data_IF_495701057206
#
_entry.id   IF_495701057206
#
_cell.length_a   1.000
_cell.length_b   1.000
_cell.length_c   1.000
_cell.angle_alpha   90.00
_cell.angle_beta   90.00
_cell.angle_gamma   90.00
#
_symmetry.space_group_name_H-M   'P 1'
#
loop_
_entity.id
_entity.type
_entity.pdbx_description
1 polymer ?
#
# COMPACT_ATOMS: atom_id res chain seq x y z
N UNK A 1 -2.90 -22.25 -14.60
CA UNK A 1 -3.80 -21.39 -13.50
C UNK A 1 -3.08 -20.37 -13.00
N UNK A 2 -3.73 -18.76 -12.76
CA UNK A 2 -3.33 -17.45 -12.69
C UNK A 2 -2.90 -17.66 -10.93
N UNK A 3 -1.79 -16.79 -10.79
CA UNK A 3 -0.81 -17.01 -9.24
C UNK A 3 -2.94 -15.88 -8.75
N UNK A 4 -2.98 -16.61 -7.57
CA UNK A 4 -3.93 -15.65 -6.90
C UNK A 4 -3.88 -14.45 -6.24
N UNK A 5 -4.95 -13.30 -6.52
CA UNK A 5 -4.49 -11.91 -5.91
C UNK A 5 -4.84 -11.57 -4.99
N UNK A 6 -4.13 -10.89 -4.16
CA UNK A 6 -4.27 -10.86 -3.15
C UNK A 6 -4.61 -9.31 -2.82
N UNK A 7 -6.07 -8.36 -1.93
CA UNK A 7 -6.26 -7.55 -2.32
C UNK A 7 -6.20 -6.48 -0.71
N UNK A 8 -4.91 -5.81 -1.03
CA UNK A 8 -4.72 -5.29 0.46
C UNK A 8 -4.72 -3.80 0.61
N UNK A 9 -6.23 -3.32 1.38
CA UNK A 9 -6.63 -2.03 2.10
C UNK A 9 -6.04 -1.48 3.20
N UNK A 10 -5.51 -0.30 2.96
CA UNK A 10 -4.56 0.16 4.13
C UNK A 10 -5.18 0.64 5.03
N UNK A 11 -6.98 0.48 5.06
CA UNK A 11 -7.56 1.18 6.11
C UNK A 11 -7.27 2.75 6.51
N UNK A 12 -7.88 3.12 7.95
CA UNK A 12 -7.54 4.57 7.74
C UNK A 12 -5.79 4.92 8.10
N UNK A 13 -5.89 6.06 6.94
CA UNK A 13 -4.18 6.52 7.14
C UNK A 13 -3.35 7.23 8.09
N UNK A 14 -4.66 7.32 9.05
CA UNK A 14 -4.16 7.91 10.26
C UNK A 14 -3.55 6.82 11.32
N UNK A 15 -4.46 5.88 11.39
CA UNK A 15 -3.90 4.80 11.67
C UNK A 15 -2.57 4.04 11.89
N UNK A 16 -2.20 3.12 11.90
CA UNK A 16 -0.84 1.95 11.81
C UNK A 16 -0.87 1.40 10.53
N UNK A 17 -2.33 1.37 9.75
CA UNK A 17 -2.73 0.41 8.55
C UNK A 17 -1.91 0.42 7.36
N UNK A 18 -1.41 1.90 7.12
CA UNK A 18 0.03 2.13 5.79
C UNK A 18 1.01 1.64 6.56
N UNK A 19 1.81 1.51 8.11
CA UNK A 19 2.29 1.28 8.28
C UNK A 19 2.92 -0.64 8.58
N UNK A 20 1.91 -0.92 8.79
CA UNK A 20 1.87 -2.73 8.82
C UNK A 20 1.93 -2.70 7.49
N UNK A 21 1.05 -2.85 6.52
CA UNK A 21 0.91 -2.98 5.00
C UNK A 21 2.40 -2.87 4.77
N UNK A 22 2.94 -1.83 4.41
CA UNK A 22 4.57 -1.66 4.49
C UNK A 22 5.53 -2.45 4.51
N UNK A 23 5.33 -2.27 6.60
CA UNK A 23 6.43 -3.64 6.71
C UNK A 23 6.31 -5.11 6.16
N UNK A 24 4.75 -5.74 6.50
CA UNK A 24 4.66 -6.54 5.88
C UNK A 24 5.03 -7.03 4.43
N UNK A 25 5.14 -6.07 3.91
CA UNK A 25 5.37 -6.51 1.98
C UNK A 25 6.67 -6.27 1.52
N UNK A 26 7.36 -5.73 2.87
CA UNK A 26 9.36 -5.40 2.88
C UNK A 26 9.65 -6.59 3.62
N UNK A 27 8.80 -7.06 4.64
CA UNK A 27 9.52 -8.58 5.26
C UNK A 27 9.65 -9.69 4.37
N UNK A 28 8.25 -9.99 3.89
CA UNK A 28 7.88 -11.46 3.25
C UNK A 28 8.86 -11.59 1.89
N UNK A 29 9.26 -9.97 1.11
CA UNK A 29 10.09 -10.21 0.14
C UNK A 29 9.27 -11.09 -0.84
N UNK A 30 10.12 -12.26 -1.31
CA UNK A 30 9.62 -12.52 -2.72
C UNK A 30 9.20 -13.75 -2.25
N UNK A 31 7.43 -14.11 -3.07
CA UNK A 31 6.71 -14.79 -3.42
C UNK A 31 6.28 -15.23 -4.64
N UNK A 32 5.90 -16.79 -4.63
CA UNK A 32 5.74 -16.83 -6.36
C UNK A 32 4.36 -18.11 -5.88
N UNK A 33 3.64 -18.06 -4.99
CA UNK A 33 2.53 -18.57 -4.89
C UNK A 33 1.31 -17.59 -4.91
N UNK A 34 1.27 -16.03 -4.99
CA UNK A 34 0.52 -15.00 -5.15
C UNK A 34 1.33 -14.00 -5.15
N UNK A 35 0.43 -12.64 -5.81
CA UNK A 35 0.95 -11.17 -5.85
C UNK A 35 -0.23 -10.94 -5.28
N UNK A 36 -0.13 -9.44 -4.40
CA UNK A 36 -0.33 -8.60 -3.71
C UNK A 36 -1.30 -7.35 -4.65
N UNK A 37 -1.77 -6.62 -4.14
CA UNK A 37 -2.46 -5.45 -4.83
C UNK A 37 -2.93 -4.50 -3.39
N UNK A 38 -2.55 -3.10 -3.56
CA UNK A 38 -2.33 -2.34 -2.34
C UNK A 38 -3.43 -1.42 -2.68
N UNK A 39 -4.83 -1.59 -2.32
CA UNK A 39 -5.82 -0.02 -1.97
C UNK A 39 -5.45 0.90 -0.85
N UNK A 40 -5.20 2.18 -1.54
CA UNK A 40 -5.09 3.14 -0.63
C UNK A 40 -4.38 4.37 -1.58
N UNK A 41 -4.12 5.48 -0.75
CA UNK A 41 -3.39 6.12 -1.36
C UNK A 41 -2.02 6.65 -1.70
N UNK A 42 -1.35 6.73 -2.87
CA UNK A 42 -0.01 6.80 -3.06
C UNK A 42 1.22 7.69 -2.07
N UNK A 43 0.33 8.97 -1.96
CA UNK A 43 1.03 9.81 -0.91
C UNK A 43 1.58 9.52 0.63
N UNK A 44 0.62 8.83 0.87
CA UNK A 44 0.38 8.28 2.70
C UNK A 44 0.85 7.04 2.70
N UNK A 45 1.37 5.71 1.57
CA UNK A 45 2.49 5.07 1.69
C UNK A 45 3.41 5.48 0.79
N UNK A 46 4.30 6.60 0.34
CA UNK A 46 4.94 7.58 0.06
C UNK A 46 5.82 7.89 1.23
N UNK A 47 4.95 8.53 2.48
CA UNK A 47 5.11 9.15 3.43
C UNK A 47 5.58 8.21 4.44
N UNK A 48 4.65 7.23 4.45
CA UNK A 48 4.89 5.54 5.60
C UNK A 48 6.19 5.06 5.24
N UNK A 49 6.83 4.84 4.07
CA UNK A 49 7.69 4.44 3.35
C UNK A 49 9.09 4.87 3.72
N UNK A 50 8.91 6.66 3.61
CA UNK A 50 9.69 7.52 4.10
C UNK A 50 10.15 7.33 5.53
N UNK A 51 8.69 7.80 6.20
CA UNK A 51 8.80 7.32 8.12
C UNK A 51 9.33 5.70 8.51
N UNK A 52 9.61 4.94 7.77
CA UNK A 52 9.96 3.69 7.98
C UNK A 52 11.26 3.49 7.86
N UNK A 53 11.32 4.35 6.85
CA UNK A 53 13.22 4.07 6.39
C UNK A 53 13.42 2.55 5.40
N UNK A 54 12.54 2.48 4.65
CA UNK A 54 11.64 1.24 3.84
C UNK A 54 12.13 1.65 2.56
N UNK A 55 12.51 1.01 1.46
CA UNK A 55 12.94 1.48 0.18
C UNK A 55 12.14 0.33 -0.94
N UNK A 56 11.00 0.08 -0.89
CA UNK A 56 9.89 -0.16 -1.87
C UNK A 56 9.91 1.10 -3.03
N UNK A 57 8.84 0.24 -3.97
CA UNK A 57 8.86 1.37 -4.89
C UNK A 57 7.68 1.13 -5.41
N UNK A 58 6.33 2.51 -5.51
CA UNK A 58 5.00 2.52 -5.84
C UNK A 58 4.86 1.92 -7.09
N UNK A 59 4.30 1.12 -7.75
CA UNK A 59 3.73 1.13 -9.08
C UNK A 59 2.21 1.36 -9.45
N UNK A 60 1.65 2.70 -9.23
CA UNK A 60 0.28 2.30 -9.85
C UNK A 60 0.05 1.98 -10.86
N UNK A 61 -1.16 1.06 -10.57
CA UNK A 61 -1.66 0.54 -11.53
C UNK A 61 -3.04 0.94 -11.61
N UNK A 62 -3.77 1.04 -13.15
CA UNK A 62 -5.22 0.55 -13.51
C UNK A 62 -6.15 -0.30 -13.88
N UNK A 63 -5.50 -1.76 -13.88
CA UNK A 63 -6.14 -2.79 -13.65
C UNK A 63 -5.33 -3.79 -13.61
N UNK A 64 -6.02 -5.30 -13.09
CA UNK A 64 -4.99 -6.58 -12.64
C UNK A 64 -3.43 -7.23 -13.50
N UNK A 65 -4.11 -6.65 -14.77
CA UNK A 65 -3.70 -6.79 -15.78
C UNK A 65 -2.00 -6.44 -16.04
N UNK A 66 -2.29 -5.09 -15.42
CA UNK A 66 -0.86 -4.55 -15.44
C UNK A 66 0.24 -4.63 -13.70
N UNK A 67 -0.69 -6.10 -12.51
CA UNK A 67 0.43 -6.10 -11.86
C UNK A 67 1.38 -6.70 -12.25
N UNK A 68 2.68 -6.31 -11.39
CA UNK A 68 4.21 -6.76 -11.88
C UNK A 68 4.30 -7.83 -10.61
N UNK A 69 5.14 -8.46 -10.64
CA UNK A 69 5.49 -9.55 -10.13
C UNK A 69 6.76 -9.35 -9.22
N UNK A 70 7.59 -8.21 -9.54
CA UNK A 70 8.89 -7.91 -8.84
C UNK A 70 8.10 -7.18 -7.29
N UNK A 71 8.58 -8.23 -6.25
CA UNK A 71 8.27 -7.56 -4.79
C UNK A 71 9.34 -6.29 -4.78
N UNK A 72 9.82 -5.75 -5.53
CA UNK A 72 10.27 -4.33 -4.92
C UNK A 72 9.45 -3.26 -5.35
N UNK A 73 8.27 -3.36 -5.82
CA UNK A 73 7.56 -2.98 -6.25
C UNK A 73 5.95 -3.00 -5.41
N UNK A 74 5.43 -2.00 -4.91
CA UNK A 74 3.93 -2.08 -4.10
C UNK A 74 3.08 -2.13 -5.79
N UNK A 75 2.23 -2.90 -5.99
CA UNK A 75 1.01 -2.68 -6.92
C UNK A 75 0.19 -1.83 -6.07
N UNK A 76 -0.25 -0.20 -6.44
CA UNK A 76 -1.00 -0.15 -5.68
C UNK A 76 -2.37 0.38 -7.04
N UNK A 77 -3.21 0.41 -6.15
CA UNK A 77 -4.70 0.95 -7.11
C UNK A 77 -5.19 2.48 -6.23
N UNK A 78 -4.63 3.39 -6.55
CA UNK A 78 -4.37 4.86 -6.00
C UNK A 78 -5.69 5.53 -6.39
N UNK A 79 -6.47 5.49 -4.63
CA UNK A 79 -7.79 6.20 -4.47
C UNK A 79 -7.51 7.73 -4.16
N UNK A 80 -6.57 8.33 -4.39
CA UNK A 80 -6.12 9.75 -3.92
C UNK A 80 -6.99 10.40 -3.75
N UNK A 81 -7.65 10.26 -2.25
CA UNK A 81 -8.26 10.44 -1.28
C UNK A 81 -7.28 10.70 0.05
N UNK A 82 -6.95 11.31 0.12
CA UNK A 82 -6.12 11.62 1.21
C UNK A 82 -6.64 12.84 1.93
N UNK A 83 -7.25 12.92 3.32
CA UNK A 83 -7.22 14.13 4.06
C UNK A 83 -6.36 15.69 4.05
N UNK A 84 -6.86 16.36 3.53
CA UNK A 84 -5.75 17.62 3.45
C UNK A 84 -5.62 17.91 5.02
N UNK A 85 -4.32 18.07 5.47
CA UNK A 85 -3.67 18.15 7.00
C UNK A 85 -3.93 16.87 7.48
N UNK A 86 -4.22 15.69 7.52
CA UNK A 86 -3.88 14.79 8.09
C UNK A 86 -3.06 14.31 9.34
N UNK A 87 -3.75 14.30 10.32
CA UNK A 87 -3.07 13.66 11.59
C UNK A 87 -2.69 12.58 11.78
N UNK A 88 -1.35 11.99 12.37
CA UNK A 88 -1.46 10.76 12.70
C UNK A 88 -1.87 10.33 14.05
N UNK A 89 -2.68 9.09 14.40
CA UNK A 89 -3.10 9.01 15.72
C UNK A 89 -4.40 9.77 16.12
N UNK A 90 -4.92 10.60 15.30
CA UNK A 90 -5.97 11.64 15.32
C UNK A 90 -7.12 11.19 14.40
N UNK A 91 -8.36 10.83 15.28
CA UNK A 91 -9.59 11.00 14.75
C UNK A 91 -9.84 11.97 13.93
N UNK A 92 -9.93 11.42 12.75
CA UNK A 92 -10.90 12.14 11.12
C UNK A 92 -12.01 11.08 10.65
N UNK A 93 -13.35 12.21 10.51
CA UNK A 93 -13.86 11.42 9.87
C UNK A 93 -13.84 11.09 8.13
N UNK A 94 -12.82 11.61 7.65
CA UNK A 94 -12.57 11.69 6.30
C UNK A 94 -11.65 10.13 6.08
N UNK A 95 -10.95 9.70 7.32
CA UNK A 95 -10.39 8.69 7.31
C UNK A 95 -10.72 7.26 7.43
N UNK A 96 -12.68 7.21 7.41
CA UNK A 96 -13.56 5.89 7.61
C UNK A 96 -14.24 5.59 6.71
#
# INVERSE_FOLDING_TARGET
MGKPLIFITIGDPAGIGPEVTIKSLNDIGYRDDYNTVVIGSADILSKTMQTCGIDLKIKPIKSIEEVNDDHKYINLLDLNNTPAKLQIGQIDPRSG
#
